data_IF_569156326907
#
_entry.id   IF_569156326907
#
_cell.length_a   1.000
_cell.length_b   1.000
_cell.length_c   1.000
_cell.angle_alpha   90.00
_cell.angle_beta   90.00
_cell.angle_gamma   90.00
#
_symmetry.space_group_name_H-M   'P 1'
#
loop_
_entity.id
_entity.type
_entity.pdbx_description
1 polymer ?
#
# COMPACT_ATOMS: atom_id res chain seq x y z
N UNK A 1 -47.01 17.13 28.27
CA UNK A 1 -45.80 16.89 29.54
C UNK A 1 -45.20 15.67 28.65
N UNK A 2 -43.91 15.97 28.43
CA UNK A 2 -42.78 15.06 27.92
C UNK A 2 -43.42 14.31 27.03
N UNK A 3 -42.23 14.74 25.06
CA UNK A 3 -41.98 14.28 24.14
C UNK A 3 -40.69 14.14 23.83
N UNK A 4 -40.38 12.98 23.64
CA UNK A 4 -38.77 12.14 23.37
C UNK A 4 -38.05 13.27 22.83
N UNK A 5 -36.81 13.50 23.13
CA UNK A 5 -35.81 14.18 21.94
C UNK A 5 -34.71 13.37 22.00
N UNK A 6 -34.68 12.89 20.28
CA UNK A 6 -33.05 12.21 19.87
C UNK A 6 -32.44 12.68 18.96
N UNK A 7 -31.17 13.04 19.70
CA UNK A 7 -29.82 13.46 19.40
C UNK A 7 -29.20 13.19 18.24
N UNK A 8 -29.48 13.73 16.93
CA UNK A 8 -28.71 13.43 15.60
C UNK A 8 -27.11 13.17 16.11
N UNK A 9 -26.47 12.25 15.52
CA UNK A 9 -25.22 12.30 15.50
C UNK A 9 -24.19 13.62 14.48
N UNK A 10 -23.10 14.21 15.01
CA UNK A 10 -22.53 15.50 14.51
C UNK A 10 -22.42 14.90 13.26
N UNK A 11 -22.07 15.11 12.02
CA UNK A 11 -21.30 14.63 10.76
C UNK A 11 -19.45 14.72 11.12
N UNK A 12 -18.53 13.98 10.74
CA UNK A 12 -17.16 14.75 10.82
C UNK A 12 -16.87 14.73 9.65
N UNK A 13 -16.08 15.97 9.35
CA UNK A 13 -15.39 16.80 8.07
C UNK A 13 -13.73 16.34 7.90
N UNK A 14 -13.51 15.95 7.34
CA UNK A 14 -12.29 15.35 6.50
C UNK A 14 -11.70 16.49 5.27
N UNK A 15 -10.82 16.82 5.25
CA UNK A 15 -9.73 18.11 4.49
C UNK A 15 -8.85 17.58 3.83
N UNK A 16 -8.60 17.03 2.56
CA UNK A 16 -7.42 16.43 1.89
C UNK A 16 -7.22 18.03 0.92
N UNK A 17 -5.30 17.97 1.20
CA UNK A 17 -4.81 19.03 0.38
C UNK A 17 -3.97 17.98 -0.92
N UNK A 18 -4.00 18.08 -2.28
CA UNK A 18 -3.45 17.93 -2.98
C UNK A 18 -2.68 19.22 -3.97
N UNK A 19 -1.36 19.01 -4.08
CA UNK A 19 -0.38 19.88 -4.66
C UNK A 19 0.05 19.54 -5.98
N UNK A 20 -0.24 20.16 -7.19
CA UNK A 20 0.76 19.85 -8.76
C UNK A 20 1.39 20.99 -8.23
N UNK A 21 2.81 20.21 -9.08
CA UNK A 21 3.53 20.77 -9.64
C UNK A 21 3.62 21.11 -11.12
N UNK A 22 3.06 22.30 -12.08
CA UNK A 22 3.24 22.24 -13.40
C UNK A 22 4.37 22.90 -13.93
N UNK A 23 5.85 22.15 -14.06
CA UNK A 23 6.79 22.81 -14.01
C UNK A 23 6.95 23.02 -15.42
N UNK A 24 6.10 22.05 -16.84
CA UNK A 24 6.16 21.85 -17.75
C UNK A 24 5.33 22.46 -18.63
N UNK A 25 4.29 23.53 -18.24
CA UNK A 25 3.42 24.28 -18.73
C UNK A 25 4.13 25.54 -19.71
N UNK A 26 4.39 25.46 -20.90
CA UNK A 26 5.04 27.00 -21.77
C UNK A 26 3.55 27.38 -22.47
N UNK A 27 2.37 27.68 -21.86
CA UNK A 27 1.44 28.20 -22.83
C UNK A 27 1.58 30.20 -21.64
N UNK A 28 1.03 30.98 -22.58
CA UNK A 28 1.41 32.44 -22.17
C UNK A 28 1.07 32.81 -20.65
N UNK A 29 0.29 31.86 -20.28
CA UNK A 29 -0.27 32.82 -18.77
C UNK A 29 -0.51 31.85 -17.57
N UNK A 30 0.51 30.84 -17.71
CA UNK A 30 0.50 30.16 -16.15
C UNK A 30 2.13 29.25 -15.80
N UNK A 31 3.26 30.61 -15.40
CA UNK A 31 3.72 30.24 -14.56
C UNK A 31 3.31 30.72 -12.85
N UNK A 32 3.13 29.10 -12.48
CA UNK A 32 2.74 29.29 -11.05
C UNK A 32 2.38 27.90 -10.71
N UNK A 33 2.06 27.67 -9.11
CA UNK A 33 1.35 26.61 -8.31
C UNK A 33 -0.28 26.23 -8.64
N UNK A 34 -0.51 25.87 -8.69
CA UNK A 34 -2.12 25.54 -8.72
C UNK A 34 -2.31 24.36 -7.52
N UNK A 35 -3.47 24.67 -6.75
CA UNK A 35 -3.63 24.05 -5.74
C UNK A 35 -5.45 24.10 -5.74
N UNK A 36 -5.90 22.26 -5.39
CA UNK A 36 -7.38 22.49 -5.76
C UNK A 36 -7.80 21.51 -3.99
N UNK A 37 -9.09 22.12 -4.02
CA UNK A 37 -9.78 21.83 -2.50
C UNK A 37 -11.03 20.96 -2.25
N UNK A 38 -10.46 19.90 -1.99
CA UNK A 38 -11.92 18.85 -2.30
C UNK A 38 -12.45 19.10 -0.66
N UNK A 39 -13.53 19.31 -0.48
CA UNK A 39 -14.43 19.17 0.87
C UNK A 39 -15.54 17.66 0.51
N UNK A 40 -15.28 16.83 1.49
CA UNK A 40 -16.42 15.64 1.35
C UNK A 40 -17.06 15.96 2.43
N UNK A 41 -18.69 15.90 2.32
CA UNK A 41 -19.27 15.76 3.62
C UNK A 41 -21.02 14.83 2.33
N UNK A 42 -21.09 13.90 3.62
CA UNK A 42 -21.51 13.20 3.74
C UNK A 42 -23.05 12.86 2.63
N UNK A 43 -23.65 13.82 1.86
CA UNK A 43 -24.32 13.83 1.10
C UNK A 43 -24.74 15.13 -0.60
N UNK A 44 -23.41 15.42 -0.34
CA UNK A 44 -22.64 16.28 -1.69
C UNK A 44 -21.71 16.44 -1.82
N UNK A 45 -21.18 16.09 -3.70
CA UNK A 45 -20.18 16.87 -4.37
C UNK A 45 -20.18 18.20 -4.55
N UNK A 46 -19.95 19.27 -3.77
CA UNK A 46 -19.64 20.39 -4.56
C UNK A 46 -18.00 20.78 -4.93
N UNK A 47 -18.09 20.73 -6.26
CA UNK A 47 -16.23 21.55 -6.35
C UNK A 47 -16.25 22.99 -6.32
N UNK A 48 -15.55 23.23 -5.41
CA UNK A 48 -15.07 24.36 -5.15
C UNK A 48 -13.33 25.05 -5.47
N UNK A 49 -13.43 25.95 -6.44
CA UNK A 49 -12.89 26.87 -7.03
C UNK A 49 -11.01 25.99 -6.80
N UNK A 50 -10.15 25.82 -8.39
CA UNK A 50 -8.88 25.96 -8.28
C UNK A 50 -8.24 27.86 -8.27
N UNK A 51 -7.53 27.70 -7.35
CA UNK A 51 -6.48 29.02 -7.67
C UNK A 51 -5.09 28.51 -8.39
N UNK A 52 -4.49 29.62 -9.51
CA UNK A 52 -3.44 29.96 -9.86
C UNK A 52 -2.95 31.19 -9.61
N UNK A 53 -1.28 31.23 -9.04
CA UNK A 53 -0.82 32.31 -8.87
C UNK A 53 0.21 33.00 -10.03
N UNK A 54 -0.20 34.16 -10.08
CA UNK A 54 0.63 35.01 -11.04
C UNK A 54 1.16 35.62 -10.36
N UNK A 55 2.38 35.80 -10.85
CA UNK A 55 3.65 36.55 -9.84
C UNK A 55 3.64 37.89 -9.48
N UNK A 56 2.69 38.48 -10.47
CA UNK A 56 3.06 39.82 -10.52
C UNK A 56 1.47 41.01 -10.51
N UNK A 57 0.51 40.39 -10.14
CA UNK A 57 -0.58 40.97 -9.54
C UNK A 57 -1.42 40.06 -8.70
N UNK A 58 -1.45 40.43 -7.89
CA UNK A 58 -2.23 39.78 -6.69
C UNK A 58 -3.69 39.90 -6.90
N UNK A 59 -4.23 39.13 -8.31
CA UNK A 59 -5.67 38.64 -8.78
C UNK A 59 -6.03 37.53 -8.70
N UNK A 60 -6.92 36.97 -8.23
CA UNK A 60 -7.43 35.65 -8.25
C UNK A 60 -8.60 35.83 -9.49
N UNK A 61 -7.95 34.67 -9.93
CA UNK A 61 -9.11 34.46 -11.16
C UNK A 61 -9.78 32.54 -10.62
N UNK A 62 -10.91 32.50 -10.87
CA UNK A 62 -11.99 31.42 -10.39
C UNK A 62 -11.82 30.93 -11.85
N UNK A 63 -11.76 29.66 -11.93
CA UNK A 63 -12.25 28.87 -12.76
C UNK A 63 -13.10 27.74 -12.47
N UNK A 64 -14.09 27.67 -13.44
CA UNK A 64 -15.28 26.37 -13.08
C UNK A 64 -15.13 25.36 -13.45
N UNK A 65 -15.11 24.20 -12.88
CA UNK A 65 -14.75 22.72 -13.81
C UNK A 65 -14.82 22.39 -14.77
N UNK A 66 -15.92 23.03 -15.56
CA UNK A 66 -15.80 23.04 -17.13
C UNK A 66 -14.57 23.99 -17.89
N UNK A 67 -14.51 24.91 -17.24
CA UNK A 67 -13.23 25.44 -17.97
C UNK A 67 -11.56 25.23 -17.80
N UNK A 68 -12.11 24.30 -16.66
CA UNK A 68 -10.51 23.42 -16.63
C UNK A 68 -10.38 21.98 -17.10
N UNK A 69 -11.32 21.43 -17.64
CA UNK A 69 -11.60 20.10 -18.15
C UNK A 69 -11.30 20.62 -19.79
N UNK A 70 -12.04 21.67 -20.28
CA UNK A 70 -11.77 22.54 -21.47
C UNK A 70 -10.71 23.24 -21.65
N UNK A 71 -9.68 23.49 -21.21
CA UNK A 71 -8.44 23.96 -20.66
C UNK A 71 -7.34 22.59 -20.66
N UNK A 72 -7.54 21.97 -20.45
CA UNK A 72 -6.86 20.32 -20.82
C UNK A 72 -7.53 19.73 -22.12
N UNK A 73 -8.47 19.87 -22.49
CA UNK A 73 -8.75 19.27 -24.04
C UNK A 73 -7.95 19.98 -24.57
N UNK A 74 -7.72 21.35 -24.88
CA UNK A 74 -7.49 22.30 -25.80
C UNK A 74 -5.86 22.38 -25.89
N UNK A 75 -5.33 21.52 -25.46
CA UNK A 75 -3.55 21.26 -25.26
C UNK A 75 -3.37 20.13 -26.00
N UNK A 76 -4.26 20.21 -26.91
CA UNK A 76 -4.17 19.00 -28.54
C UNK A 76 -3.09 17.51 -27.75
N UNK A 77 -3.61 17.33 -26.59
CA UNK A 77 -3.26 15.72 -26.15
C UNK A 77 -4.27 14.92 -26.76
N UNK A 78 -3.95 13.97 -27.54
CA UNK A 78 -4.67 13.05 -27.92
C UNK A 78 -5.07 12.40 -26.96
N UNK A 79 -6.20 12.29 -26.57
CA UNK A 79 -6.92 11.36 -24.97
C UNK A 79 -6.26 9.82 -25.06
N UNK A 80 -5.49 9.74 -24.92
CA UNK A 80 -5.10 7.95 -24.55
C UNK A 80 -5.61 8.07 -23.69
N UNK A 81 -6.71 7.11 -24.15
CA UNK A 81 -7.51 6.51 -22.95
C UNK A 81 -7.09 5.88 -21.71
N UNK A 82 -7.66 6.37 -20.25
CA UNK A 82 -6.92 5.92 -18.86
C UNK A 82 -6.66 4.22 -19.14
N UNK A 83 -5.78 4.52 -18.56
CA UNK A 83 -4.51 2.89 -18.46
C UNK A 83 -5.35 2.45 -17.37
N UNK A 84 -5.74 1.31 -17.16
CA UNK A 84 -6.76 -0.01 -17.06
C UNK A 84 -5.39 -0.75 -16.00
N UNK A 85 -5.61 -0.54 -14.49
CA UNK A 85 -5.33 -1.56 -13.73
C UNK A 85 -5.95 -2.72 -13.17
N UNK A 86 -5.18 -4.09 -13.30
CA UNK A 86 -6.02 -4.67 -12.57
C UNK A 86 -5.19 -5.00 -11.10
N UNK A 87 -5.99 -5.01 -9.82
CA UNK A 87 -5.63 -4.81 -8.48
C UNK A 87 -6.19 -6.34 -8.12
N UNK A 88 -4.77 -7.19 -7.91
CA UNK A 88 -5.47 -8.72 -7.14
C UNK A 88 -5.30 -8.07 -5.28
N UNK A 89 -6.57 -8.70 -4.67
CA UNK A 89 -6.93 -8.29 -3.43
C UNK A 89 -7.21 -6.46 -2.99
N UNK A 90 -7.57 -6.31 -3.86
CA UNK A 90 -7.54 -4.11 -3.58
C UNK A 90 -8.61 -4.17 -2.47
N UNK A 91 -9.18 -4.98 -1.75
CA UNK A 91 -9.75 -4.71 -0.58
C UNK A 91 -8.72 -5.23 0.57
N UNK A 92 -8.18 -5.07 0.55
CA UNK A 92 -6.73 -5.60 1.50
C UNK A 92 -6.00 -4.24 1.64
N UNK A 93 -4.60 -4.61 2.77
CA UNK A 93 -3.72 -3.87 3.26
C UNK A 93 -3.07 -2.80 2.35
N UNK A 94 -2.67 -3.64 1.76
CA UNK A 94 -1.76 -3.34 0.42
C UNK A 94 -2.39 -2.18 -1.00
N UNK A 95 -3.48 -3.42 -1.39
CA UNK A 95 -4.70 -3.30 -2.66
C UNK A 95 -4.62 -1.92 -2.49
N UNK A 96 -6.13 -1.42 -1.04
CA UNK A 96 -7.14 -0.87 -0.91
C UNK A 96 -6.28 0.37 -1.19
N UNK A 97 -5.13 1.05 -0.68
CA UNK A 97 -4.26 2.77 -0.40
C UNK A 97 -4.08 2.62 -2.09
N UNK A 98 -3.57 1.50 -2.70
CA UNK A 98 -3.30 1.69 -4.44
C UNK A 98 -4.33 2.05 -5.10
N UNK A 99 -5.30 1.17 -4.71
CA UNK A 99 -6.96 1.33 -5.78
C UNK A 99 -7.41 2.52 -5.20
N UNK A 100 -7.53 3.50 -3.84
CA UNK A 100 -8.02 4.70 -4.18
C UNK A 100 -6.70 5.50 -4.64
N UNK A 101 -6.01 5.77 -4.71
CA UNK A 101 -4.51 6.36 -4.83
C UNK A 101 -5.08 6.46 -6.80
N UNK A 102 -4.92 5.40 -7.17
CA UNK A 102 -4.98 5.15 -8.96
C UNK A 102 -6.06 5.74 -9.20
N UNK A 103 -7.46 6.06 -8.47
CA UNK A 103 -8.91 6.31 -8.87
C UNK A 103 -9.21 7.46 -8.73
N UNK A 104 -7.70 8.23 -7.38
CA UNK A 104 -7.58 9.98 -7.72
C UNK A 104 -6.56 10.05 -8.79
N UNK A 105 -6.25 9.32 -9.56
CA UNK A 105 -5.28 9.77 -9.92
C UNK A 105 -6.13 9.95 -11.62
N UNK A 106 -6.79 9.44 -11.87
CA UNK A 106 -7.87 8.77 -13.32
C UNK A 106 -8.04 7.50 -13.66
N UNK A 107 -7.29 6.64 -13.20
CA UNK A 107 -6.52 5.50 -13.26
C UNK A 107 -8.20 4.73 -13.65
N UNK A 108 -8.25 3.68 -14.84
CA UNK A 108 -9.38 2.70 -14.34
C UNK A 108 -8.63 1.25 -13.27
N UNK A 109 -9.54 1.42 -12.28
CA UNK A 109 -9.01 0.03 -11.25
C UNK A 109 -10.39 -1.02 -11.21
N UNK A 110 -9.94 -2.02 -11.83
CA UNK A 110 -10.33 -3.29 -11.82
C UNK A 110 -10.21 -4.30 -10.38
N UNK A 111 -10.69 -4.82 -10.16
CA UNK A 111 -10.91 -5.97 -8.58
C UNK A 111 -11.58 -6.99 -8.88
N UNK A 112 -11.27 -8.44 -8.43
CA UNK A 112 -11.98 -9.55 -8.29
C UNK A 112 -12.12 -9.24 -6.70
N UNK A 113 -13.42 -9.57 -6.15
CA UNK A 113 -13.80 -9.86 -4.72
C UNK A 113 -14.69 -10.91 -4.33
N UNK A 114 -14.02 -12.22 -3.70
CA UNK A 114 -14.98 -13.02 -2.60
C UNK A 114 -16.55 -12.58 -2.50
N UNK A 115 -16.63 -11.23 -1.87
CA UNK A 115 -18.11 -10.54 -0.88
C UNK A 115 -18.18 -9.25 -1.71
N UNK A 116 -18.68 -9.32 -2.71
CA UNK A 116 -19.23 -7.92 -3.30
C UNK A 116 -19.89 -7.16 -2.39
N UNK A 117 -20.69 -7.54 -1.18
CA UNK A 117 -21.23 -6.47 -0.25
C UNK A 117 -20.72 -6.42 0.69
N UNK A 118 -19.11 -6.94 1.17
CA UNK A 118 -18.41 -6.64 1.76
C UNK A 118 -18.07 -5.18 1.78
N UNK A 119 -17.88 -4.11 3.21
CA UNK A 119 -17.70 -3.06 3.48
C UNK A 119 -16.76 -2.21 2.30
N UNK A 120 -15.18 -3.24 2.35
CA UNK A 120 -14.13 -2.71 1.32
C UNK A 120 -14.65 -3.03 -0.30
N UNK A 121 -15.45 -4.16 -0.73
CA UNK A 121 -15.62 -3.61 -1.83
C UNK A 121 -16.74 -2.64 -2.41
N UNK A 122 -18.00 -2.55 -1.32
CA UNK A 122 -18.72 -1.28 -1.42
C UNK A 122 -17.92 -0.21 -1.66
N UNK A 123 -17.19 0.21 -0.69
CA UNK A 123 -16.30 1.48 -0.96
C UNK A 123 -15.57 1.87 -1.94
N UNK A 124 -14.99 0.62 -2.49
CA UNK A 124 -14.23 0.80 -3.86
C UNK A 124 -15.08 1.10 -5.21
N UNK A 125 -16.90 0.23 -5.42
CA UNK A 125 -17.54 0.54 -6.07
C UNK A 125 -17.67 2.42 -6.21
N UNK A 126 -17.69 2.69 -4.95
CA UNK A 126 -18.12 3.86 -4.81
C UNK A 126 -17.45 5.03 -5.22
N UNK A 127 -16.01 4.60 -4.86
CA UNK A 127 -14.87 5.42 -5.99
C UNK A 127 -14.86 4.93 -7.31
N UNK A 128 -15.77 4.13 -8.20
CA UNK A 128 -15.97 3.88 -9.48
C UNK A 128 -15.01 2.41 -9.59
N UNK A 129 -14.15 2.08 -8.66
CA UNK A 129 -13.80 0.67 -8.89
C UNK A 129 -14.63 0.18 -9.38
N UNK A 130 -14.09 -1.02 -10.97
CA UNK A 130 -14.62 -1.72 -11.75
C UNK A 130 -14.81 -3.15 -10.69
N UNK A 131 -15.86 -3.30 -9.67
CA UNK A 131 -15.63 -4.61 -9.05
C UNK A 131 -15.79 -6.35 -9.18
N UNK A 132 -15.58 -7.08 -9.76
CA UNK A 132 -15.88 -8.24 -10.20
C UNK A 132 -16.29 -9.28 -8.81
N UNK A 133 -17.02 -9.93 -9.14
CA UNK A 133 -17.50 -11.22 -8.18
C UNK A 133 -16.79 -12.59 -8.29
N UNK A 134 -15.99 -13.06 -7.36
CA UNK A 134 -15.16 -14.42 -7.59
C UNK A 134 -14.11 -14.87 -7.03
N UNK A 135 -12.82 -15.61 -7.17
CA UNK A 135 -11.87 -15.68 -6.64
C UNK A 135 -10.80 -16.06 -7.12
N UNK A 136 -9.58 -15.74 -6.51
CA UNK A 136 -8.36 -16.08 -7.50
C UNK A 136 -8.53 -17.67 -7.50
N UNK A 137 -8.79 -18.35 -6.88
CA UNK A 137 -8.60 -19.80 -7.56
C UNK A 137 -9.49 -19.92 -8.62
N UNK A 138 -9.99 -19.11 -8.94
CA UNK A 138 -11.12 -19.72 -10.08
C UNK A 138 -10.51 -18.78 -11.52
N UNK A 139 -9.80 -19.57 -12.54
CA UNK A 139 -9.06 -19.23 -13.56
C UNK A 139 -9.95 -18.26 -14.37
N UNK A 140 -11.04 -18.97 -14.83
CA UNK A 140 -12.30 -18.31 -15.65
C UNK A 140 -12.99 -16.80 -14.78
N UNK A 141 -13.26 -16.95 -13.20
CA UNK A 141 -13.40 -15.45 -12.75
C UNK A 141 -12.05 -14.45 -13.04
N UNK A 142 -11.09 -14.98 -12.59
CA UNK A 142 -10.00 -14.21 -12.83
C UNK A 142 -9.49 -13.68 -14.40
N UNK A 143 -9.77 -14.57 -15.35
CA UNK A 143 -9.87 -13.88 -16.57
C UNK A 143 -10.85 -12.61 -16.72
N UNK A 144 -12.23 -13.04 -16.48
CA UNK A 144 -13.53 -12.19 -16.74
C UNK A 144 -13.02 -11.30 -16.11
N UNK A 145 -12.08 -10.77 -14.88
CA UNK A 145 -12.01 -9.69 -13.83
C UNK A 145 -10.78 -8.86 -14.39
N UNK A 146 -9.55 -9.87 -15.69
CA UNK A 146 -8.44 -8.70 -15.93
C UNK A 146 -8.84 -7.92 -17.51
N UNK A 147 -9.81 -8.60 -18.01
CA UNK A 147 -10.39 -8.29 -19.41
C UNK A 147 -9.60 -6.69 -19.39
N UNK A 148 -9.33 -6.24 -20.63
CA UNK A 148 -9.00 -4.63 -20.45
C UNK A 148 -7.85 -4.43 -19.54
N UNK A 149 -7.18 -4.35 -18.81
CA UNK A 149 -6.49 -4.34 -18.14
C UNK A 149 -5.08 -3.84 -19.01
N UNK A 150 -4.30 -2.77 -18.39
CA UNK A 150 -2.91 -3.17 -19.09
C UNK A 150 -1.94 -3.48 -18.15
N UNK A 151 -2.08 -2.59 -17.25
CA UNK A 151 -1.16 -3.43 -15.42
C UNK A 151 -1.75 -3.96 -14.70
N UNK A 152 -1.05 -5.23 -14.45
CA UNK A 152 -1.77 -6.35 -13.18
C UNK A 152 -0.77 -5.32 -11.73
N UNK A 153 -1.19 -5.35 -10.23
CA UNK A 153 -0.52 -5.11 -9.56
C UNK A 153 -0.71 -6.50 -8.48
N UNK A 154 -0.15 -7.01 -7.90
CA UNK A 154 -0.30 -8.34 -7.46
C UNK A 154 0.86 -8.14 -6.01
N UNK A 155 -0.81 -8.33 -5.00
CA UNK A 155 -0.53 -8.59 -3.52
C UNK A 155 -0.80 -9.67 -3.06
N UNK A 156 -0.52 -10.81 -2.74
CA UNK A 156 -1.25 -12.31 -2.17
C UNK A 156 -1.00 -12.03 -1.18
N UNK A 157 -2.51 -12.19 0.23
CA UNK A 157 -1.97 -12.56 1.37
C UNK A 157 -0.94 -13.58 1.53
N UNK A 158 -0.02 -13.78 2.88
CA UNK A 158 0.05 -14.85 2.94
C UNK A 158 -0.52 -16.26 3.45
N UNK A 159 -0.68 -16.55 2.21
CA UNK A 159 -1.16 -18.31 2.12
C UNK A 159 -0.48 -18.96 1.97
N UNK A 160 -0.27 -20.03 2.98
CA UNK A 160 0.96 -20.99 2.65
C UNK A 160 0.64 -22.31 2.05
N UNK A 161 -0.77 -22.12 1.41
CA UNK A 161 -0.99 -23.35 0.21
C UNK A 161 -1.87 -23.09 -0.73
N UNK A 162 -1.75 -21.78 -1.16
CA UNK A 162 -2.85 -21.24 -2.27
C UNK A 162 -1.79 -20.43 -3.25
N UNK A 163 -0.83 -19.68 -2.68
CA UNK A 163 -0.13 -18.67 -3.15
C UNK A 163 0.22 -18.42 -4.55
N UNK A 164 1.06 -20.04 -5.19
CA UNK A 164 1.28 -19.98 -6.19
C UNK A 164 -0.06 -20.72 -7.59
N UNK A 165 -1.12 -21.23 -6.71
CA UNK A 165 -2.05 -21.15 -7.62
C UNK A 165 -2.84 -19.90 -7.97
N UNK A 166 -2.81 -18.78 -7.12
CA UNK A 166 -3.44 -17.50 -7.68
C UNK A 166 -2.86 -16.60 -8.01
N UNK A 167 -1.15 -17.08 -8.00
CA UNK A 167 -0.30 -16.17 -8.95
C UNK A 167 -0.17 -16.72 -10.61
N UNK A 168 -0.46 -18.37 -10.74
CA UNK A 168 -0.49 -19.08 -12.13
C UNK A 168 -2.19 -18.61 -13.10
N UNK A 169 -3.11 -18.83 -11.95
CA UNK A 169 -4.40 -18.46 -12.37
C UNK A 169 -3.97 -16.10 -13.16
N UNK A 170 -3.50 -15.54 -12.48
CA UNK A 170 -3.54 -14.20 -12.78
C UNK A 170 -2.73 -14.48 -13.70
N UNK A 171 -1.32 -14.62 -13.52
CA UNK A 171 -0.15 -14.62 -14.83
C UNK A 171 -0.54 -14.92 -16.02
N UNK A 172 -1.31 -16.28 -15.89
CA UNK A 172 -2.11 -16.98 -17.52
C UNK A 172 -3.07 -15.96 -17.73
N UNK A 173 -3.63 -15.79 -17.39
CA UNK A 173 -4.95 -15.00 -18.08
C UNK A 173 -4.56 -13.51 -18.21
N UNK A 174 -3.23 -12.84 -17.71
CA UNK A 174 -2.97 -11.63 -18.12
C UNK A 174 -1.86 -11.87 -19.52
N UNK A 175 -1.51 -12.90 -19.91
CA UNK A 175 -0.60 -13.32 -20.88
C UNK A 175 -2.30 -13.61 -21.53
N UNK A 176 -3.08 -13.98 -21.73
CA UNK A 176 -4.26 -14.89 -22.56
C UNK A 176 -4.78 -12.99 -23.05
N UNK A 177 -4.99 -12.34 -22.10
CA UNK A 177 -5.56 -10.77 -22.43
C UNK A 177 -4.52 -9.75 -22.63
N UNK A 178 -3.19 -10.40 -22.76
CA UNK A 178 -1.94 -9.49 -23.55
C UNK A 178 -1.74 -8.29 -22.44
N UNK A 179 -1.56 -8.39 -21.16
CA UNK A 179 -1.20 -7.44 -20.15
C UNK A 179 0.31 -7.01 -20.30
N UNK A 180 0.29 -5.43 -20.91
CA UNK A 180 2.08 -5.32 -21.40
C UNK A 180 2.75 -5.49 -19.53
N UNK A 181 2.34 -5.15 -18.28
CA UNK A 181 2.89 -4.71 -17.36
C UNK A 181 2.62 -5.79 -16.17
N UNK A 182 3.51 -6.08 -15.49
CA UNK A 182 3.08 -6.74 -13.91
C UNK A 182 3.93 -5.75 -12.95
N UNK A 183 3.45 -5.62 -11.93
CA UNK A 183 3.84 -5.27 -10.68
C UNK A 183 3.42 -6.20 -9.34
N UNK A 184 4.46 -6.55 -9.08
CA UNK A 184 4.69 -7.70 -7.83
C UNK A 184 5.04 -7.41 -6.13
N UNK A 185 3.99 -6.77 -5.28
CA UNK A 185 4.62 -6.76 -4.33
C UNK A 185 5.00 -8.76 -3.25
N UNK A 186 6.07 -8.51 -3.69
CA UNK A 186 6.78 -9.52 -2.64
C UNK A 186 7.23 -9.23 -0.97
N UNK A 187 8.27 -9.22 -0.95
CA UNK A 187 9.07 -9.18 0.83
C UNK A 187 10.40 -8.87 0.59
N UNK A 188 11.47 -8.35 1.19
CA UNK A 188 12.04 -7.79 1.53
C UNK A 188 13.18 -9.59 1.94
N UNK A 189 13.99 -9.69 1.36
CA UNK A 189 15.19 -10.88 1.66
C UNK A 189 14.57 -11.84 0.80
N UNK A 190 13.31 -11.77 -0.26
CA UNK A 190 13.05 -12.99 -1.02
C UNK A 190 14.68 -13.44 -1.80
N UNK A 191 14.66 -14.96 -2.03
CA UNK A 191 15.48 -15.48 -2.75
C UNK A 191 16.73 -15.70 -2.08
N UNK A 192 16.70 -15.25 -0.64
CA UNK A 192 18.08 -15.35 0.13
C UNK A 192 17.97 -16.23 1.19
N UNK A 193 16.83 -17.10 1.54
CA UNK A 193 16.33 -18.30 2.43
C UNK A 193 17.30 -19.12 2.55
N UNK A 194 18.25 -19.56 1.57
CA UNK A 194 19.33 -20.44 1.72
C UNK A 194 20.02 -20.20 3.06
N UNK A 195 20.65 -18.46 3.08
CA UNK A 195 21.51 -18.05 3.77
C UNK A 195 20.92 -18.22 5.48
N UNK A 196 19.52 -18.40 5.64
CA UNK A 196 19.11 -18.17 7.01
C UNK A 196 19.74 -18.90 7.59
N UNK A 197 19.68 -18.79 9.46
CA UNK A 197 20.40 -19.56 10.26
C UNK A 197 19.46 -20.93 10.60
N UNK A 198 19.43 -22.25 10.75
CA UNK A 198 18.71 -22.99 10.66
C UNK A 198 17.95 -23.35 9.62
N UNK A 199 18.36 -22.67 8.69
CA UNK A 199 17.37 -23.33 7.10
C UNK A 199 16.97 -24.35 6.72
N UNK A 200 16.09 -25.04 6.31
CA UNK A 200 15.39 -26.02 6.01
C UNK A 200 14.07 -26.43 5.56
N UNK A 201 13.17 -27.48 4.92
CA UNK A 201 12.34 -26.83 4.45
C UNK A 201 10.84 -27.32 5.14
N UNK A 202 11.66 -27.70 6.74
CA UNK A 202 10.52 -27.71 7.64
C UNK A 202 10.74 -26.46 8.32
N UNK A 203 11.11 -25.30 7.91
CA UNK A 203 11.70 -24.33 8.80
C UNK A 203 10.20 -23.72 8.80
N UNK A 204 9.69 -22.66 10.03
CA UNK A 204 8.37 -22.56 10.10
C UNK A 204 7.97 -21.67 9.11
N UNK A 205 8.43 -20.52 8.57
CA UNK A 205 8.13 -19.87 7.40
C UNK A 205 8.36 -20.58 6.10
N UNK A 206 8.93 -21.87 6.06
CA UNK A 206 9.68 -22.05 4.59
C UNK A 206 8.86 -21.68 3.10
N UNK A 207 7.57 -22.07 3.16
CA UNK A 207 6.79 -21.93 2.19
C UNK A 207 6.14 -20.25 2.35
N UNK A 208 6.78 -19.52 2.82
CA UNK A 208 6.41 -18.30 3.06
C UNK A 208 7.30 -17.85 1.92
N UNK A 209 8.64 -17.77 2.16
CA UNK A 209 9.44 -17.40 1.60
C UNK A 209 9.94 -18.32 0.19
N UNK A 210 9.54 -19.56 0.27
CA UNK A 210 9.81 -20.29 -1.11
C UNK A 210 8.79 -19.98 -2.53
N UNK A 211 7.43 -19.66 -1.69
CA UNK A 211 6.31 -19.01 -2.65
C UNK A 211 6.58 -17.98 -3.36
N UNK A 212 7.16 -17.00 -2.23
CA UNK A 212 7.86 -15.11 -2.90
C UNK A 212 8.41 -15.50 -3.83
N UNK A 213 9.90 -16.19 -3.83
CA UNK A 213 11.05 -16.65 -4.83
C UNK A 213 10.18 -17.36 -6.02
N UNK A 214 9.73 -18.48 -5.88
CA UNK A 214 8.95 -18.98 -6.70
C UNK A 214 7.88 -18.04 -7.98
N UNK A 215 7.23 -17.06 -7.14
CA UNK A 215 6.72 -15.99 -8.07
C UNK A 215 7.13 -14.95 -8.63
N UNK A 216 8.39 -14.38 -7.64
CA UNK A 216 9.48 -13.82 -8.80
C UNK A 216 9.85 -14.57 -9.60
N UNK A 217 10.52 -16.23 -9.49
CA UNK A 217 11.26 -16.50 -10.82
C UNK A 217 9.93 -16.50 -11.99
N UNK A 218 8.51 -16.90 -12.15
CA UNK A 218 7.61 -16.93 -12.12
C UNK A 218 7.77 -15.63 -13.54
N UNK A 219 7.33 -14.59 -12.68
CA UNK A 219 7.12 -12.99 -13.29
C UNK A 219 8.54 -12.85 -14.42
N UNK A 220 9.65 -12.80 -13.57
CA UNK A 220 11.23 -12.99 -15.06
C UNK A 220 11.00 -13.29 -15.73
N UNK A 221 10.30 -14.74 -15.73
CA UNK A 221 10.48 -15.43 -17.13
C UNK A 221 9.49 -15.76 -18.03
N UNK A 222 8.32 -14.85 -17.94
CA UNK A 222 7.20 -15.18 -18.84
C UNK A 222 7.33 -14.00 -19.32
N UNK A 223 7.66 -13.40 -19.73
CA UNK A 223 7.90 -12.24 -20.96
C UNK A 223 7.20 -11.08 -21.34
N UNK A 224 6.60 -10.73 -20.12
CA UNK A 224 6.11 -9.24 -20.09
C UNK A 224 6.73 -8.32 -20.13
N UNK A 225 6.55 -7.47 -21.14
CA UNK A 225 6.65 -6.24 -21.68
C UNK A 225 7.88 -5.28 -20.57
N UNK A 226 7.19 -5.31 -19.47
CA UNK A 226 7.58 -4.38 -18.06
C UNK A 226 7.20 -5.44 -16.78
N UNK A 227 8.34 -5.65 -16.47
CA UNK A 227 8.16 -6.12 -14.72
C UNK A 227 8.81 -5.27 -13.43
N UNK A 228 8.13 -5.06 -12.38
CA UNK A 228 8.53 -4.44 -11.09
C UNK A 228 8.37 -5.58 -9.68
N UNK A 229 9.38 -5.54 -9.38
CA UNK A 229 9.13 -6.12 -7.91
C UNK A 229 9.66 -5.30 -6.91
N UNK A 230 8.10 -5.37 -6.22
CA UNK A 230 8.97 -4.58 -4.45
C UNK A 230 9.03 -5.01 -3.74
N UNK A 231 9.62 -5.22 -2.97
CA UNK A 231 10.19 -6.13 -1.76
C UNK A 231 10.16 -5.28 -0.67
N UNK A 232 8.84 -4.94 0.24
CA UNK A 232 8.65 -3.97 1.44
C UNK A 232 8.98 -4.95 2.54
N UNK A 233 9.22 -4.02 3.57
CA UNK A 233 9.81 -4.79 5.07
C UNK A 233 8.21 -4.55 5.50
N UNK A 234 9.08 -3.98 6.89
CA UNK A 234 7.74 -4.76 7.76
C UNK A 234 6.98 -3.66 7.95
N UNK A 235 5.62 -3.54 7.63
CA UNK A 235 4.38 -2.57 7.85
C UNK A 235 4.25 -2.34 9.10
N UNK A 236 4.50 -0.54 8.90
CA UNK A 236 4.13 0.26 9.96
C UNK A 236 2.56 -0.10 10.53
N UNK A 237 1.81 -0.60 9.49
CA UNK A 237 0.23 -0.63 9.77
C UNK A 237 -0.10 -1.90 10.57
N UNK A 238 1.11 -2.75 11.11
CA UNK A 238 0.93 -3.63 11.87
C UNK A 238 1.03 -3.20 13.54
N UNK A 239 1.24 -2.26 13.58
CA UNK A 239 1.03 -1.88 15.29
C UNK A 239 -0.62 -1.24 15.19
N UNK A 240 -1.43 -1.22 13.91
CA UNK A 240 -2.74 -1.00 14.40
C UNK A 240 -3.57 -2.24 14.64
N UNK A 241 -4.60 -1.89 15.20
CA UNK A 241 -6.07 -2.63 16.15
C UNK A 241 -7.27 -3.28 14.49
N UNK A 242 -6.87 -4.44 14.56
CA UNK A 242 -6.97 -5.35 15.41
C UNK A 242 -5.58 -6.53 15.41
N UNK A 243 -4.57 -6.15 13.88
CA UNK A 243 -3.49 -6.73 13.98
C UNK A 243 -2.52 -7.11 15.10
N UNK A 244 -2.37 -5.60 15.84
CA UNK A 244 -1.58 -5.40 16.78
C UNK A 244 -1.55 -6.83 18.31
N UNK A 245 -2.98 -6.69 18.42
CA UNK A 245 -3.30 -7.61 19.13
C UNK A 245 -2.92 -9.19 18.94
N UNK A 246 -2.28 -9.80 18.14
CA UNK A 246 -2.08 -10.81 17.42
C UNK A 246 -0.46 -10.70 17.58
N UNK A 247 0.05 -9.68 16.84
CA UNK A 247 1.23 -9.36 16.75
C UNK A 247 2.10 -9.11 17.85
N UNK A 248 1.52 -8.20 18.86
CA UNK A 248 2.18 -7.71 19.81
C UNK A 248 1.04 -7.54 20.79
N UNK A 249 0.77 -8.57 21.71
CA UNK A 249 0.10 -8.98 22.73
C UNK A 249 0.18 -8.12 23.85
N UNK A 250 -0.88 -7.11 23.99
CA UNK A 250 -0.75 -6.39 25.31
C UNK A 250 -0.27 -4.74 24.20
N UNK A 251 0.01 -4.73 23.41
CA UNK A 251 0.45 -3.40 22.61
C UNK A 251 -0.63 -2.37 22.85
N UNK A 252 -2.32 -3.20 22.69
CA UNK A 252 -3.20 -2.00 22.50
C UNK A 252 -4.16 -2.45 24.01
N UNK A 253 -3.88 -2.95 24.87
CA UNK A 253 -4.36 -3.20 25.81
C UNK A 253 -4.11 -2.50 27.07
N UNK A 254 -2.29 -2.42 27.25
CA UNK A 254 -1.57 -2.28 28.43
C UNK A 254 -0.67 -1.62 28.23
N UNK A 255 -0.96 -1.24 26.75
CA UNK A 255 0.50 0.01 25.98
C UNK A 255 1.98 -0.65 26.26
N UNK A 256 1.93 -2.00 26.27
CA UNK A 256 3.39 -2.81 26.43
C UNK A 256 3.93 -3.53 25.28
N UNK A 257 4.86 -3.28 24.40
CA UNK A 257 5.27 -3.81 23.17
C UNK A 257 6.46 -4.98 23.71
N UNK A 258 5.49 -6.05 23.73
CA UNK A 258 6.00 -7.53 23.89
C UNK A 258 6.66 -7.77 23.14
N UNK A 259 8.16 -8.06 22.79
CA UNK A 259 8.83 -8.75 21.54
C UNK A 259 10.05 -9.52 22.04
N UNK A 260 10.37 -10.52 20.69
CA UNK A 260 11.64 -11.22 21.23
C UNK A 260 12.67 -11.05 20.44
N UNK A 261 13.16 -9.41 20.55
CA UNK A 261 13.99 -8.36 19.79
C UNK A 261 14.77 -8.20 21.01
N UNK A 262 16.48 -7.74 20.64
CA UNK A 262 17.15 -7.50 21.53
C UNK A 262 17.16 -5.96 21.52
N UNK A 263 17.60 -5.17 22.85
CA UNK A 263 18.14 -3.73 22.73
C UNK A 263 18.58 -2.92 21.61
N UNK A 264 19.44 -4.13 20.81
CA UNK A 264 20.66 -4.08 19.88
C UNK A 264 19.59 -3.98 18.35
N UNK A 265 18.63 -4.65 18.24
CA UNK A 265 17.71 -4.96 17.26
C UNK A 265 17.58 -3.61 16.51
N UNK A 266 17.50 -3.69 14.83
CA UNK A 266 16.80 -2.65 14.02
C UNK A 266 15.78 -3.06 13.09
N UNK A 267 14.73 -2.59 13.43
CA UNK A 267 13.47 -3.13 12.20
C UNK A 267 13.35 -2.41 10.89
N UNK A 268 13.47 -2.69 9.90
CA UNK A 268 13.27 -1.96 8.61
C UNK A 268 11.34 -1.52 8.48
N UNK A 269 11.22 -0.43 8.56
CA UNK A 269 9.95 0.05 8.53
C UNK A 269 9.48 0.58 7.21
N UNK A 270 8.09 0.30 6.64
CA UNK A 270 7.28 0.75 5.36
C UNK A 270 6.19 1.37 5.62
N UNK A 271 5.60 2.13 5.20
CA UNK A 271 4.41 2.37 5.11
C UNK A 271 3.33 1.78 4.14
N UNK A 272 2.48 1.25 3.95
CA UNK A 272 1.50 0.58 2.97
C UNK A 272 0.95 1.94 1.65
N UNK A 273 0.93 3.04 2.41
CA UNK A 273 1.09 3.97 1.43
C UNK A 273 2.13 4.29 0.72
N UNK A 274 3.53 4.29 1.13
CA UNK A 274 4.88 3.85 0.03
C UNK A 274 4.90 3.32 -0.57
N UNK A 275 4.65 1.95 -0.92
CA UNK A 275 4.52 0.91 -1.33
C UNK A 275 3.28 1.63 -2.28
N UNK A 276 2.51 1.81 -2.65
CA UNK A 276 1.18 2.39 -3.11
C UNK A 276 1.68 3.39 -4.09
N UNK A 277 2.26 4.34 -3.51
CA UNK A 277 3.37 5.03 -4.62
C UNK A 277 4.53 4.58 -5.18
N UNK A 278 5.37 3.89 -4.53
CA UNK A 278 6.32 2.98 -5.54
C UNK A 278 5.37 2.28 -6.46
N UNK A 279 4.52 1.50 -6.50
CA UNK A 279 3.31 1.02 -7.65
C UNK A 279 3.38 1.84 -8.32
N UNK A 280 2.44 2.41 -7.81
CA UNK A 280 1.92 3.64 -8.71
C UNK A 280 2.88 4.53 -9.62
N UNK A 281 3.84 4.76 -9.10
CA UNK A 281 5.20 5.16 -10.21
C UNK A 281 5.53 4.21 -11.46
N UNK A 282 5.84 3.10 -10.72
CA UNK A 282 6.25 2.09 -11.87
C UNK A 282 5.38 1.80 -13.39
N UNK A 283 3.67 2.08 -12.60
CA UNK A 283 2.79 1.98 -13.72
C UNK A 283 3.17 3.39 -15.12
N UNK A 284 3.75 4.79 -15.16
CA UNK A 284 3.91 5.40 -15.59
C UNK A 284 5.06 6.66 -15.64
N UNK A 285 6.23 6.64 -16.21
CA UNK A 285 6.83 5.98 -17.73
C UNK A 285 7.15 4.32 -16.88
N UNK A 286 7.23 3.43 -17.35
CA UNK A 286 7.08 1.86 -16.98
C UNK A 286 8.51 1.34 -17.40
N UNK A 287 9.43 2.24 -17.76
CA UNK A 287 10.88 1.87 -18.68
C UNK A 287 11.74 2.30 -16.89
N UNK A 288 11.53 3.41 -16.45
CA UNK A 288 12.04 3.35 -15.49
C UNK A 288 12.06 2.30 -14.70
N UNK A 289 11.16 1.50 -14.07
CA UNK A 289 11.30 0.24 -12.81
C UNK A 289 10.89 -0.98 -13.79
N UNK A 290 11.23 -1.16 -15.03
CA UNK A 290 11.36 -2.29 -15.83
C UNK A 290 12.25 -2.93 -15.92
N UNK A 291 11.84 -4.26 -15.22
CA UNK A 291 12.89 -5.55 -15.05
C UNK A 291 14.19 -4.84 -13.42
N UNK A 292 13.25 -4.59 -12.76
CA UNK A 292 14.23 -4.03 -11.31
C UNK A 292 13.12 -4.53 -10.57
N UNK A 293 14.15 -5.26 -9.40
CA UNK A 293 13.70 -5.26 -7.77
C UNK A 293 13.82 -4.35 -7.20
N UNK A 294 12.98 -3.76 -5.94
CA UNK A 294 13.15 -2.57 -4.98
C UNK A 294 13.24 -3.41 -3.61
N UNK A 295 13.75 -3.16 -2.86
CA UNK A 295 14.09 -3.60 -1.56
C UNK A 295 12.93 -2.31 -0.74
N UNK A 296 12.20 -1.97 -0.27
CA UNK A 296 11.36 -0.88 0.58
C UNK A 296 11.47 -0.60 2.14
N UNK A 297 12.00 0.41 2.58
CA UNK A 297 11.86 0.94 3.99
C UNK A 297 11.82 2.40 3.80
N UNK A 298 11.52 2.91 4.92
CA UNK A 298 11.53 4.10 4.70
C UNK A 298 12.02 4.91 6.14
N UNK A 299 12.35 3.63 7.68
CA UNK A 299 12.93 4.00 8.79
C UNK A 299 13.35 2.39 9.08
N UNK A 300 14.20 2.80 9.98
CA UNK A 300 15.21 1.63 10.70
C UNK A 300 15.35 2.11 11.93
N UNK A 301 14.44 1.47 13.17
CA UNK A 301 14.10 1.86 14.44
C UNK A 301 14.24 0.28 14.80
N UNK A 302 14.81 0.97 16.51
CA UNK A 302 14.59 -0.02 17.29
C UNK A 302 13.51 -0.08 18.77
N UNK A 303 13.08 -0.85 18.99
CA UNK A 303 12.17 -1.25 19.72
C UNK A 303 11.92 -0.02 20.68
N UNK A 304 12.68 0.63 21.30
CA UNK A 304 12.63 1.65 22.11
C UNK A 304 12.35 3.18 21.28
N UNK A 305 12.91 2.98 19.73
CA UNK A 305 12.38 4.31 18.77
C UNK A 305 11.00 3.88 18.36
N UNK A 306 10.56 2.51 18.40
CA UNK A 306 9.21 2.18 17.58
C UNK A 306 8.48 2.50 19.12
N UNK A 307 8.58 2.15 20.21
CA UNK A 307 7.98 2.41 21.65
C UNK A 307 7.94 4.00 21.57
N UNK A 308 8.13 5.22 21.29
CA UNK A 308 9.07 6.46 21.70
C UNK A 308 8.13 7.00 20.37
N UNK A 309 7.98 6.31 19.00
CA UNK A 309 7.34 7.20 17.82
C UNK A 309 5.35 6.43 18.11
N UNK A 310 5.05 5.53 18.60
CA UNK A 310 4.07 5.09 18.92
C UNK A 310 3.35 5.80 20.32
N UNK A 311 3.73 6.39 21.30
CA UNK A 311 3.82 7.10 22.19
C UNK A 311 3.67 8.79 21.69
N UNK A 312 4.05 9.04 21.15
CA UNK A 312 4.35 10.47 20.16
C UNK A 312 2.40 10.37 19.09
N UNK A 313 2.08 9.36 18.73
CA UNK A 313 0.89 9.14 17.86
C UNK A 313 -0.15 9.06 18.98
N UNK A 314 -0.14 8.32 19.56
CA UNK A 314 -1.17 7.40 20.29
C UNK A 314 -1.65 8.47 21.60
N UNK A 315 -0.81 9.25 21.91
CA UNK A 315 -0.50 10.05 23.14
C UNK A 315 -0.52 9.29 24.46
N UNK A 316 -0.35 8.20 23.76
CA UNK A 316 0.24 7.04 25.73
C UNK A 316 1.63 6.89 25.58
N UNK A 317 2.05 6.12 27.26
CA UNK A 317 3.20 5.63 27.22
C UNK A 317 3.34 4.27 27.19
N UNK A 318 4.06 3.72 26.04
CA UNK A 318 4.17 2.97 25.77
C UNK A 318 6.06 2.24 26.16
N UNK A 319 5.81 0.85 27.08
CA UNK A 319 6.72 0.19 27.37
C UNK A 319 7.11 -0.48 26.51
N UNK A 320 8.35 -0.69 26.76
CA UNK A 320 9.24 -2.42 25.95
C UNK A 320 9.50 -3.41 26.80
N UNK A 321 8.74 -4.62 26.24
CA UNK A 321 9.20 -5.98 27.30
C UNK A 321 9.56 -6.66 25.94
N UNK A 322 11.31 -7.05 26.70
CA UNK A 322 12.38 -8.14 26.27
C UNK A 322 11.81 -9.68 26.23
N UNK A 323 11.20 -10.24 25.80
CA UNK A 323 11.06 -11.80 26.55
C UNK A 323 12.71 -12.06 26.13
N UNK A 324 12.79 -13.37 27.71
CA UNK A 324 13.63 -14.02 27.28
C UNK A 324 14.06 -14.87 25.94
N UNK A 325 15.17 -14.82 25.43
CA UNK A 325 15.83 -15.49 24.74
C UNK A 325 14.66 -17.33 24.62
N UNK A 326 15.29 -18.01 25.91
CA UNK A 326 14.93 -18.77 26.15
C UNK A 326 13.26 -19.08 26.18
N UNK A 327 12.41 -18.39 26.52
CA UNK A 327 11.02 -18.35 26.69
C UNK A 327 10.64 -17.91 24.50
N UNK A 328 11.84 -17.19 24.11
CA UNK A 328 11.33 -16.88 22.70
C UNK A 328 10.98 -18.09 21.52
N UNK A 329 12.56 -18.70 22.20
CA UNK A 329 12.82 -20.10 21.45
C UNK A 329 11.68 -21.03 22.15
N UNK A 330 11.36 -21.19 22.64
CA UNK A 330 10.34 -22.09 23.34
C UNK A 330 8.79 -21.65 22.46
N UNK A 331 8.66 -20.50 22.39
CA UNK A 331 7.03 -20.25 21.51
C UNK A 331 7.77 -20.23 20.43
N UNK A 332 8.66 -20.14 19.90
CA UNK A 332 9.01 -20.68 18.76
C UNK A 332 8.64 -22.44 18.14
N UNK A 333 8.92 -23.26 19.02
CA UNK A 333 9.02 -24.30 19.07
C UNK A 333 7.59 -25.12 19.34
N UNK A 334 6.95 -24.09 19.57
CA UNK A 334 5.20 -24.36 19.90
C UNK A 334 4.90 -23.69 18.70
N UNK A 335 5.10 -23.55 17.50
CA UNK A 335 4.55 -22.54 16.49
C UNK A 335 4.42 -21.78 16.60
N UNK A 336 4.58 -21.01 17.76
CA UNK A 336 3.98 -19.14 17.14
C UNK A 336 4.86 -18.95 16.23
N UNK A 337 4.45 -18.33 15.29
CA UNK A 337 5.08 -18.03 14.30
C UNK A 337 4.98 -16.21 14.27
N UNK A 338 4.49 -15.52 15.00
CA UNK A 338 4.87 -14.30 15.09
C UNK A 338 6.71 -14.07 15.97
N UNK A 339 6.28 -15.15 17.14
CA UNK A 339 7.54 -15.06 18.36
C UNK A 339 8.73 -15.42 16.79
N UNK A 340 8.75 -16.53 16.26
CA UNK A 340 9.81 -16.99 14.96
C UNK A 340 9.66 -15.99 13.83
N UNK A 341 8.86 -15.38 13.43
CA UNK A 341 9.17 -14.12 12.67
C UNK A 341 10.08 -13.47 13.50
N UNK A 342 10.11 -12.86 14.76
CA UNK A 342 11.02 -11.98 15.40
C UNK A 342 12.12 -12.06 15.97
N UNK A 343 12.33 -13.45 15.87
CA UNK A 343 13.43 -13.97 16.21
C UNK A 343 14.34 -13.39 14.69
N UNK A 344 13.59 -13.92 13.88
CA UNK A 344 14.19 -14.11 11.97
C UNK A 344 14.93 -12.61 11.91
N UNK A 345 13.75 -11.61 12.46
CA UNK A 345 13.89 -9.78 12.19
C UNK A 345 15.14 -9.78 13.39
N UNK A 346 15.35 -10.47 14.09
CA UNK A 346 16.89 -10.09 15.19
C UNK A 346 17.56 -10.55 14.42
N UNK A 347 17.82 -12.18 14.33
CA UNK A 347 18.84 -12.45 13.52
C UNK A 347 19.34 -12.36 12.39
N UNK A 348 18.46 -11.69 11.38
CA UNK A 348 18.59 -11.87 10.32
C UNK A 348 18.57 -10.30 9.19
N UNK A 349 17.48 -10.03 9.96
CA UNK A 349 16.74 -8.47 9.07
C UNK A 349 16.79 -8.45 7.82
N UNK A 350 15.94 -7.35 7.84
CA UNK A 350 15.73 -7.09 6.35
C UNK A 350 16.73 -6.42 5.51
N UNK A 351 17.60 -5.62 6.45
CA UNK A 351 18.63 -5.09 5.67
C UNK A 351 18.79 -3.97 4.88
N UNK A 352 17.40 -3.32 4.26
CA UNK A 352 17.48 -2.16 3.40
C UNK A 352 18.13 -0.95 3.55
N UNK A 353 18.82 -0.54 2.08
CA UNK A 353 19.74 0.61 1.49
C UNK A 353 18.33 1.52 1.83
N UNK A 354 17.61 2.21 2.68
CA UNK A 354 16.96 3.73 2.22
C UNK A 354 17.14 4.78 1.58
N UNK A 355 18.99 4.87 1.83
CA UNK A 355 19.20 6.21 1.17
C UNK A 355 19.96 5.66 -0.84
N UNK A 356 19.15 4.59 -0.97
CA UNK A 356 19.53 4.19 -2.68
C UNK A 356 17.76 4.20 -2.98
N UNK A 357 16.58 4.45 -2.23
CA UNK A 357 15.36 4.92 -2.47
C UNK A 357 14.81 6.15 -3.04
N UNK A 358 16.05 7.22 -3.01
CA UNK A 358 15.60 8.26 -3.03
C UNK A 358 15.80 8.67 -4.79
N UNK A 359 16.52 7.77 -5.43
CA UNK A 359 16.55 7.71 -6.94
C UNK A 359 15.35 7.54 -7.47
N UNK A 360 13.94 7.09 -6.67
CA UNK A 360 12.87 6.88 -7.13
C UNK A 360 12.08 8.12 -6.91
N UNK A 361 12.59 9.37 -5.97
CA UNK A 361 11.82 10.88 -5.99
C UNK A 361 10.78 10.45 -5.19
N UNK A 362 10.48 9.27 -4.78
CA UNK A 362 9.39 8.88 -3.83
C UNK A 362 9.59 9.36 -2.04
N UNK A 363 8.63 10.10 -1.73
CA UNK A 363 8.40 10.32 -0.69
C UNK A 363 8.57 9.31 0.36
N UNK A 364 9.66 8.92 1.15
CA UNK A 364 9.49 7.86 2.11
C UNK A 364 8.55 8.43 3.28
N UNK A 365 7.53 7.91 3.85
CA UNK A 365 6.79 8.49 5.21
C UNK A 365 7.25 7.96 6.40
N UNK A 366 7.87 9.04 7.18
CA UNK A 366 8.02 8.19 8.73
C UNK A 366 6.79 7.79 9.25
N UNK A 367 6.94 6.75 10.34
CA UNK A 367 6.02 5.59 10.79
C UNK A 367 5.07 6.88 11.71
N UNK A 368 5.74 8.45 12.32
CA UNK A 368 4.60 9.41 13.10
C UNK A 368 3.96 9.98 12.10
N UNK A 369 4.29 9.92 10.54
CA UNK A 369 3.19 10.44 9.58
C UNK A 369 2.24 9.00 8.89
N UNK A 370 2.61 8.57 9.10
CA UNK A 370 2.33 7.17 8.55
C UNK A 370 0.95 6.33 9.35
N UNK A 371 1.10 6.95 10.37
CA UNK A 371 -0.14 6.83 11.68
C UNK A 371 -0.56 7.89 11.98
N UNK A 372 -1.92 7.81 12.32
CA UNK A 372 -2.09 8.16 13.42
C UNK A 372 -2.99 7.68 14.45
N UNK A 373 -3.62 8.51 15.59
CA UNK A 373 -4.36 8.05 16.64
C UNK A 373 -6.03 7.17 15.87
N UNK A 374 -6.42 7.39 15.27
CA UNK A 374 -7.69 6.70 14.32
C UNK A 374 -7.23 5.51 13.82
N UNK A 375 -5.88 5.38 13.12
CA UNK A 375 -5.51 4.62 12.25
C UNK A 375 -4.95 3.44 13.27
N UNK A 376 -3.98 3.76 15.00
CA UNK A 376 -3.83 2.66 15.48
C UNK A 376 -5.09 1.92 16.26
N UNK A 377 -6.25 2.90 16.35
CA UNK A 377 -7.42 2.51 17.20
C UNK A 377 -7.05 1.54 18.73
N UNK A 378 -6.41 2.39 19.45
CA UNK A 378 -5.79 1.61 20.81
C UNK A 378 -5.68 3.24 21.71
#
# INVERSE_FOLDING_TARGET
MTGFQSSKPQSKVISVFVAFNFRDYQGPKAKGLAYSLLKVTDNAFSFNYCCSRERTKHKWTAFSAGEFQNAILSTGHHYKAPLSVFVATATGEQGRPLSILLLQLGYKVQTLVRDPSSSGAQALRVLRAEVHTGNLGSFEAVAGAISGADTLYLAFPPNLKNEILYAENVLEAAQQEKVTQVIYSSVARTGDHETFPDWSKEYPSAQYWIQKDEIEKMIRTLGFNFWTILRPAFFMQNFCYPKCNHMFPGLSETHTLRIAFLPSTRLDLISVGDIARFATKSIQPPNRFSKKTLTLAAEKLSAAGIADQLGAVSGKNITVEYLPDQVARALRKQGNGVVGAQIWQRDVCYNVDIDALSEYGVYLTPMTEALSKESLNW
#
